data_IF_433083514792
#
_entry.id   IF_433083514792
#
_cell.length_a   1.000
_cell.length_b   1.000
_cell.length_c   1.000
_cell.angle_alpha   90.00
_cell.angle_beta   90.00
_cell.angle_gamma   90.00
#
_symmetry.space_group_name_H-M   'P 1'
#
loop_
_entity.id
_entity.type
_entity.pdbx_description
1 polymer ?
#
# COMPACT_ATOMS: atom_id res chain seq x y z
N UNK A 1 24.48 22.21 2.10
CA UNK A 1 23.36 21.23 2.16
C UNK A 1 22.21 22.23 3.03
N UNK A 2 20.71 22.01 2.86
CA UNK A 2 20.13 22.83 3.76
C UNK A 2 20.09 22.09 5.21
N UNK A 3 19.62 22.34 6.19
CA UNK A 3 19.36 22.00 7.52
C UNK A 3 18.67 20.28 7.24
N UNK A 4 17.04 20.16 6.34
CA UNK A 4 16.22 19.49 5.98
C UNK A 4 17.03 18.19 5.32
N UNK A 5 18.30 18.50 4.34
CA UNK A 5 18.64 17.80 3.54
C UNK A 5 19.71 16.72 4.55
N UNK A 6 20.32 17.54 5.70
CA UNK A 6 21.00 16.69 6.60
C UNK A 6 20.41 16.01 8.19
N UNK A 7 19.00 16.00 7.80
CA UNK A 7 18.07 14.87 8.51
C UNK A 7 17.41 13.90 7.61
N UNK A 8 16.91 14.14 6.68
CA UNK A 8 16.51 13.33 5.57
C UNK A 8 17.50 12.61 4.49
N UNK A 9 18.58 12.98 4.41
CA UNK A 9 19.07 12.88 3.63
C UNK A 9 20.99 12.77 4.00
N UNK A 10 21.38 11.67 5.07
CA UNK A 10 22.68 12.23 6.28
C UNK A 10 23.71 11.34 5.10
N UNK A 11 23.33 10.86 3.79
CA UNK A 11 24.40 10.22 3.54
C UNK A 11 24.88 10.98 2.15
N UNK A 12 24.21 11.78 1.83
CA UNK A 12 23.66 12.79 0.76
C UNK A 12 22.82 12.30 -0.54
N UNK A 13 22.38 11.43 -0.27
CA UNK A 13 20.82 11.17 -0.91
C UNK A 13 19.91 10.66 -0.44
N UNK A 14 18.56 10.62 -0.63
CA UNK A 14 17.45 10.49 -0.24
C UNK A 14 16.85 8.97 -0.43
N UNK A 15 17.37 8.13 0.71
CA UNK A 15 17.12 6.97 -0.06
C UNK A 15 15.65 6.50 0.51
N UNK A 16 14.64 5.79 -0.38
CA UNK A 16 13.56 5.62 -0.46
C UNK A 16 13.08 4.02 -0.24
N UNK A 17 12.32 3.27 0.27
CA UNK A 17 11.85 2.10 -0.03
C UNK A 17 10.40 1.76 0.06
N UNK A 18 10.05 0.73 -0.77
CA UNK A 18 8.31 0.77 -1.02
C UNK A 18 7.87 -0.70 -1.27
N UNK A 19 6.53 -1.43 -0.86
CA UNK A 19 6.27 -2.55 -1.03
C UNK A 19 6.19 -2.70 -2.93
N UNK A 20 7.12 -3.30 -3.22
CA UNK A 20 7.16 -3.80 -4.80
C UNK A 20 5.47 -4.52 -5.12
N UNK A 21 5.14 -4.99 -4.02
CA UNK A 21 4.30 -6.12 -4.99
C UNK A 21 2.70 -5.16 -4.48
N UNK A 22 2.72 -3.88 -3.80
CA UNK A 22 1.38 -3.11 -4.10
C UNK A 22 1.63 -1.79 -4.53
N UNK A 23 0.55 -2.54 -5.78
CA UNK A 23 0.60 -1.23 -6.62
C UNK A 23 0.07 0.18 -6.75
N UNK A 24 -0.43 0.33 -5.27
CA UNK A 24 -0.88 1.44 -4.75
C UNK A 24 0.39 2.49 -4.18
N UNK A 25 1.38 1.98 -3.82
CA UNK A 25 2.86 2.47 -3.44
C UNK A 25 3.42 2.91 -4.87
N UNK A 26 3.77 2.17 -5.74
CA UNK A 26 4.83 1.67 -6.98
C UNK A 26 4.43 0.56 -7.42
N UNK A 27 5.37 0.39 -8.96
CA UNK A 27 5.83 -0.48 -9.48
C UNK A 27 7.36 -0.19 -9.94
N UNK A 28 7.95 -1.12 -10.21
CA UNK A 28 9.02 -1.47 -10.60
C UNK A 28 8.81 -1.76 -12.16
N UNK A 29 9.54 -1.13 -12.99
CA UNK A 29 9.42 -1.73 -14.59
C UNK A 29 10.55 -2.83 -14.92
N UNK A 30 10.55 -4.21 -15.23
CA UNK A 30 11.01 -5.19 -15.14
C UNK A 30 12.00 -5.71 -15.98
N UNK A 31 11.82 -4.34 -17.18
CA UNK A 31 13.14 -4.42 -18.15
C UNK A 31 14.18 -3.06 -18.10
N UNK A 32 13.25 -1.52 -17.20
CA UNK A 32 14.36 -0.85 -17.47
C UNK A 32 15.02 -0.70 -15.89
N UNK A 33 14.00 -1.21 -14.80
CA UNK A 33 14.19 -1.11 -13.26
C UNK A 33 13.40 0.58 -12.96
N UNK A 34 13.07 1.05 -13.98
CA UNK A 34 12.42 2.50 -13.90
C UNK A 34 11.28 2.31 -12.59
N UNK A 35 11.43 3.06 -11.42
CA UNK A 35 10.11 3.04 -10.02
C UNK A 35 8.99 4.03 -11.17
N UNK A 36 7.93 4.07 -11.02
CA UNK A 36 7.25 4.50 -10.70
C UNK A 36 5.97 4.74 -9.88
N UNK A 37 4.73 5.50 -9.51
CA UNK A 37 4.16 5.24 -8.76
C UNK A 37 3.95 6.58 -7.74
N UNK A 38 2.85 6.43 -6.31
CA UNK A 38 3.19 7.76 -6.22
C UNK A 38 4.26 7.87 -4.46
N UNK A 39 4.54 6.74 -4.30
CA UNK A 39 6.17 6.45 -3.27
C UNK A 39 7.20 7.28 -4.49
N UNK A 40 7.26 7.06 -5.80
CA UNK A 40 8.76 7.31 -6.50
C UNK A 40 8.00 9.10 -6.67
N UNK A 41 6.89 9.67 -6.83
CA UNK A 41 6.75 10.92 -7.34
C UNK A 41 7.08 11.70 -6.14
N UNK A 42 6.47 11.08 -5.05
CA UNK A 42 6.36 12.17 -3.87
C UNK A 42 8.13 11.93 -3.36
N UNK A 43 8.72 10.74 -3.18
CA UNK A 43 10.29 11.13 -2.84
C UNK A 43 10.71 11.89 -3.64
N UNK A 44 10.60 11.55 -5.09
CA UNK A 44 11.29 12.77 -6.31
C UNK A 44 11.44 14.31 -6.08
N UNK A 45 9.46 14.72 -5.82
CA UNK A 45 9.52 15.66 -5.71
C UNK A 45 10.15 16.32 -3.95
N UNK A 46 10.28 15.60 -3.59
CA UNK A 46 10.74 15.72 -2.26
C UNK A 46 12.64 15.97 -1.82
N UNK A 47 13.16 14.25 -2.81
CA UNK A 47 14.38 15.02 -2.80
C UNK A 47 15.46 16.10 -3.84
N UNK A 48 13.88 17.04 -4.48
CA UNK A 48 13.53 17.92 -5.24
C UNK A 48 13.97 19.31 -4.36
N UNK A 49 13.40 19.49 -3.42
CA UNK A 49 12.66 20.31 -2.62
C UNK A 49 14.36 20.24 -1.86
N UNK A 50 15.07 19.18 -1.10
CA UNK A 50 15.97 19.12 -0.33
C UNK A 50 17.44 18.92 -1.20
N UNK A 51 17.23 19.41 -2.56
CA UNK A 51 18.25 20.08 -3.49
C UNK A 51 19.41 17.76 -3.99
N UNK A 52 18.74 17.71 -3.47
CA UNK A 52 19.65 15.63 -3.22
C UNK A 52 18.71 14.84 -4.01
N UNK A 53 19.90 14.18 -4.15
CA UNK A 53 19.74 12.67 -5.68
C UNK A 53 18.51 11.92 -4.72
N UNK A 54 18.43 11.01 -5.46
CA UNK A 54 16.92 10.14 -4.92
C UNK A 54 17.79 8.50 -5.46
N UNK A 55 17.46 7.89 -4.22
CA UNK A 55 17.22 6.31 -4.49
C UNK A 55 16.17 5.86 -4.07
N UNK A 56 14.98 4.80 -4.89
CA UNK A 56 13.70 4.72 -4.97
C UNK A 56 13.75 3.13 -5.18
N UNK A 57 13.60 2.11 -4.19
CA UNK A 57 13.84 0.85 -4.22
C UNK A 57 12.47 -0.33 -3.58
N UNK A 58 12.06 -1.11 -4.18
CA UNK A 58 10.91 -2.26 -4.29
C UNK A 58 11.25 -2.95 -3.43
N UNK A 59 11.07 -3.04 -2.24
CA UNK A 59 11.13 -4.31 -1.20
C UNK A 59 9.83 -5.34 -1.03
N UNK A 60 10.35 -6.99 -1.18
CA UNK A 60 9.42 -7.89 -0.94
C UNK A 60 8.38 -7.83 -0.11
N UNK A 61 8.17 -7.35 1.42
CA UNK A 61 7.23 -7.29 2.17
C UNK A 61 7.74 -6.15 3.30
N UNK A 62 6.65 -6.25 3.77
CA UNK A 62 6.49 -4.97 5.09
C UNK A 62 7.88 -5.09 6.59
N UNK A 63 8.02 -6.62 6.09
CA UNK A 63 8.97 -7.11 7.25
C UNK A 63 10.82 -6.26 6.62
N UNK A 64 10.87 -6.41 5.75
CA UNK A 64 12.06 -5.96 4.82
C UNK A 64 12.14 -4.57 4.60
N UNK A 65 10.80 -4.18 4.26
CA UNK A 65 10.54 -2.53 4.81
C UNK A 65 10.94 -1.89 5.68
N UNK A 66 10.76 -2.61 6.92
CA UNK A 66 10.54 -1.83 8.00
C UNK A 66 12.12 -2.15 8.88
N UNK A 67 12.66 -3.12 8.31
CA UNK A 67 14.44 -3.36 8.71
C UNK A 67 15.17 -2.69 7.76
N UNK A 68 15.06 -2.44 6.82
CA UNK A 68 15.29 -1.62 6.12
C UNK A 68 15.50 -0.24 6.43
N UNK A 69 14.50 0.74 6.93
CA UNK A 69 14.07 2.05 7.63
C UNK A 69 15.14 1.94 8.84
N UNK A 70 14.47 0.53 10.08
CA UNK A 70 15.43 0.23 11.39
C UNK A 70 17.16 0.37 11.43
N UNK A 71 17.57 -0.06 10.34
CA UNK A 71 18.95 -0.65 10.46
C UNK A 71 19.44 1.02 9.54
N UNK A 72 18.78 1.89 9.10
CA UNK A 72 19.39 2.77 8.02
C UNK A 72 19.98 2.26 6.92
N UNK A 73 19.24 1.35 6.39
CA UNK A 73 19.37 1.02 4.86
C UNK A 73 18.81 2.28 4.40
N UNK A 74 17.72 2.24 4.44
CA UNK A 74 16.63 3.50 4.31
C UNK A 74 16.18 4.75 5.14
N UNK A 75 16.48 5.85 4.50
CA UNK A 75 16.02 6.68 5.06
C UNK A 75 14.52 7.43 5.36
N UNK A 76 13.66 6.79 4.68
CA UNK A 76 11.98 6.55 4.78
C UNK A 76 11.69 5.02 3.93
N UNK A 77 10.46 4.78 4.65
CA UNK A 77 9.52 4.47 3.69
C UNK A 77 8.15 4.66 3.48
N UNK A 78 7.83 3.52 2.24
CA UNK A 78 5.99 3.95 2.20
C UNK A 78 5.08 2.72 2.52
N UNK A 79 4.86 2.87 3.76
CA UNK A 79 4.11 1.58 4.11
C UNK A 79 2.81 2.18 4.76
N UNK A 80 1.89 1.34 4.81
CA UNK A 80 0.66 0.95 5.48
C UNK A 80 0.92 1.52 7.00
N UNK A 81 0.06 1.93 7.49
CA UNK A 81 -0.52 2.15 8.89
C UNK A 81 -0.66 0.83 9.73
N UNK A 82 -0.53 0.66 10.48
CA UNK A 82 -0.81 -0.55 11.84
C UNK A 82 0.18 -0.32 13.12
N UNK A 83 -0.52 -0.53 14.44
CA UNK A 83 -0.35 -0.39 15.79
C UNK A 83 0.88 -1.14 16.25
N UNK A 84 0.70 -2.17 15.68
CA UNK A 84 2.19 -3.01 15.72
C UNK A 84 3.34 -2.85 14.56
N UNK A 85 3.47 -2.22 13.61
CA UNK A 85 3.90 -1.38 12.95
C UNK A 85 4.97 -0.34 13.79
N UNK A 86 3.71 0.37 14.52
CA UNK A 86 4.24 1.71 14.89
C UNK A 86 5.18 1.55 16.35
N UNK A 87 5.47 0.29 16.68
CA UNK A 87 6.54 -0.32 17.84
C UNK A 87 7.68 0.30 17.03
N UNK A 88 8.30 -0.19 15.94
CA UNK A 88 9.07 -0.74 15.19
C UNK A 88 10.03 0.99 14.25
N UNK A 89 8.95 1.50 13.97
CA UNK A 89 9.29 2.42 12.97
C UNK A 89 8.26 3.87 13.29
N UNK A 90 8.55 5.12 13.09
CA UNK A 90 7.55 6.16 13.68
C UNK A 90 6.34 6.71 12.04
N UNK A 91 5.29 6.78 11.91
CA UNK A 91 4.63 6.56 10.96
C UNK A 91 4.43 8.56 11.08
N UNK A 92 4.35 8.88 9.31
CA UNK A 92 3.52 10.25 9.41
C UNK A 92 2.13 10.25 9.58
N UNK A 93 1.53 11.19 9.36
CA UNK A 93 0.13 12.03 9.31
C UNK A 93 -0.32 10.96 7.85
N UNK A 94 -0.92 10.36 7.79
CA UNK A 94 -1.47 9.50 6.47
C UNK A 94 -1.37 10.65 4.95
N UNK A 95 -1.01 10.12 4.20
CA UNK A 95 -0.88 11.08 2.70
C UNK A 95 -2.22 10.17 1.93
N UNK A 96 -2.82 8.85 1.83
CA UNK A 96 -3.78 8.47 1.17
C UNK A 96 -4.63 7.20 1.96
N UNK A 97 -5.49 7.18 1.05
CA UNK A 97 -6.07 5.58 1.79
C UNK A 97 -6.81 5.08 0.79
N UNK A 98 -6.02 3.88 0.28
CA UNK A 98 -6.29 2.49 -0.57
C UNK A 98 -7.21 1.75 0.14
N UNK A 99 -8.21 1.79 -0.75
CA UNK A 99 -9.20 0.94 -0.55
C UNK A 99 -9.52 -0.27 -0.71
N UNK A 100 -10.24 -1.44 0.03
CA UNK A 100 -9.93 -3.01 -0.03
C UNK A 100 -11.57 -3.49 -0.21
N UNK A 101 -11.13 -4.70 -0.99
CA UNK A 101 -12.64 -4.99 -1.83
C UNK A 101 -12.51 -6.65 -1.82
N UNK A 102 -13.29 -7.38 -2.15
CA UNK A 102 -13.23 -8.36 -2.71
C UNK A 102 -13.46 -8.54 -4.27
N UNK A 103 -12.76 -9.67 -4.65
CA UNK A 103 -13.12 -10.54 -5.91
C UNK A 103 -13.79 -11.82 -5.79
N UNK A 104 -14.80 -12.16 -7.02
CA UNK A 104 -15.29 -13.64 -7.08
C UNK A 104 -15.26 -13.62 -8.05
N UNK A 105 -15.68 -14.77 -8.80
CA UNK A 105 -16.30 -15.42 -10.10
C UNK A 105 -17.55 -15.02 -10.73
N UNK A 106 -17.40 -14.74 -11.98
CA UNK A 106 -18.43 -13.54 -12.42
C UNK A 106 -20.34 -14.30 -12.02
N UNK A 107 -20.06 -15.23 -12.08
CA UNK A 107 -21.69 -15.90 -11.34
C UNK A 107 -21.58 -16.34 -9.98
N UNK A 108 -20.83 -15.34 -9.24
CA UNK A 108 -20.78 -15.71 -7.60
C UNK A 108 -22.40 -15.16 -7.24
N UNK A 109 -23.03 -15.67 -6.58
CA UNK A 109 -24.39 -15.05 -5.95
C UNK A 109 -23.75 -13.77 -4.96
N UNK A 110 -22.80 -13.61 -4.58
CA UNK A 110 -22.26 -12.32 -3.77
C UNK A 110 -22.12 -11.25 -4.69
N UNK A 111 -22.84 -10.00 -4.63
CA UNK A 111 -22.83 -8.46 -5.09
C UNK A 111 -22.04 -7.45 -4.32
N UNK A 112 -22.43 -7.38 -3.22
CA UNK A 112 -21.96 -6.34 -2.42
C UNK A 112 -20.41 -6.88 -1.19
N UNK A 113 -19.63 -6.13 -0.94
CA UNK A 113 -18.77 -6.11 0.09
C UNK A 113 -20.03 -7.16 1.52
N UNK A 114 -20.78 -6.50 1.59
CA UNK A 114 -21.46 -6.94 2.90
C UNK A 114 -22.07 -8.70 2.94
N UNK A 115 -21.93 -8.81 1.37
CA UNK A 115 -22.47 -10.23 1.31
C UNK A 115 -21.21 -11.09 1.29
N UNK A 116 -19.90 -11.57 1.80
CA UNK A 116 -18.89 -11.56 2.33
C UNK A 116 -18.66 -12.34 3.64
N UNK A 117 -19.28 -11.27 4.45
CA UNK A 117 -18.79 -12.26 6.04
C UNK A 117 -20.51 -13.03 6.35
N UNK A 118 -20.67 -13.72 5.63
CA UNK A 118 -21.82 -15.12 6.06
C UNK A 118 -21.12 -16.15 6.13
N UNK A 119 -21.63 -17.33 6.82
CA UNK A 119 -21.47 -18.63 7.25
C UNK A 119 -21.12 -19.23 6.17
N UNK A 120 -20.45 -19.89 6.22
CA UNK A 120 -19.57 -21.09 4.29
C UNK A 120 -19.19 -20.49 3.37
N UNK A 121 -19.13 -18.97 3.99
CA UNK A 121 -18.19 -18.28 3.06
C UNK A 121 -16.72 -17.93 3.44
N UNK A 122 -15.61 -19.05 2.38
CA UNK A 122 -14.35 -19.38 2.61
C UNK A 122 -13.57 -17.56 2.36
N UNK A 123 -13.13 -16.68 3.05
CA UNK A 123 -12.36 -16.04 2.32
C UNK A 123 -10.79 -16.23 2.22
N UNK A 124 -9.99 -15.93 1.17
CA UNK A 124 -8.92 -15.90 1.15
C UNK A 124 -8.30 -14.39 0.93
N UNK A 125 -6.94 -14.79 2.09
CA UNK A 125 -6.40 -13.32 1.76
C UNK A 125 -4.54 -13.43 2.23
N UNK A 126 -3.75 -12.53 1.56
CA UNK A 126 -2.56 -12.71 2.04
C UNK A 126 -1.86 -12.50 3.19
N UNK A 127 -1.12 -13.36 3.79
CA UNK A 127 -0.93 -13.19 5.47
C UNK A 127 -0.33 -11.74 5.42
N UNK A 128 -0.44 -11.08 6.64
CA UNK A 128 0.34 -9.94 7.03
C UNK A 128 0.03 -8.98 6.43
N UNK A 129 -0.69 -9.12 5.12
CA UNK A 129 -1.01 -8.02 4.25
C UNK A 129 -2.27 -7.40 4.86
N UNK A 130 -2.76 -5.56 5.21
CA UNK A 130 -3.29 -4.80 5.54
C UNK A 130 -4.76 -5.38 5.69
N UNK A 131 -5.29 -6.12 4.24
CA UNK A 131 -6.70 -6.49 4.21
C UNK A 131 -6.56 -7.62 5.11
N UNK A 132 -5.91 -8.31 5.24
CA UNK A 132 -5.84 -9.94 6.24
C UNK A 132 -5.85 -9.18 8.06
N UNK A 133 -4.86 -8.45 8.06
CA UNK A 133 -5.19 -7.83 9.78
C UNK A 133 -6.50 -7.30 10.10
N UNK A 134 -7.11 -6.48 9.01
CA UNK A 134 -8.22 -6.08 9.37
C UNK A 134 -9.58 -7.23 9.46
N UNK A 135 -8.88 -7.92 8.91
CA UNK A 135 -10.41 -9.17 8.53
C UNK A 135 -10.28 -10.33 9.55
N UNK A 136 -8.98 -10.37 10.28
CA UNK A 136 -8.55 -11.40 11.20
C UNK A 136 -9.63 -10.33 12.75
N UNK A 137 -9.18 -9.24 12.56
CA UNK A 137 -10.17 -8.53 13.37
C UNK A 137 -11.46 -8.34 13.71
N UNK A 138 -12.16 -8.37 12.45
CA UNK A 138 -13.59 -7.82 11.99
C UNK A 138 -14.51 -8.87 11.73
N UNK A 139 -14.39 -10.33 10.91
CA UNK A 139 -15.09 -11.00 10.53
C UNK A 139 -15.68 -11.73 11.81
N UNK A 140 -17.15 -12.36 11.44
CA UNK A 140 -17.79 -12.69 12.37
C UNK A 140 -18.30 -14.09 12.09
N UNK A 141 -18.34 -14.46 10.66
CA UNK A 141 -19.49 -15.46 10.25
C UNK A 141 -18.44 -16.26 9.32
N UNK A 142 -17.59 -15.18 8.17
CA UNK A 142 -17.23 -16.58 7.34
C UNK A 142 -15.63 -16.52 7.98
N UNK A 143 -15.02 -17.70 7.25
CA UNK A 143 -14.33 -18.19 7.11
C UNK A 143 -12.76 -17.50 7.20
N UNK A 144 -12.03 -17.14 6.92
CA UNK A 144 -10.75 -16.43 6.82
C UNK A 144 -9.30 -17.38 6.63
N UNK A 145 -9.27 -17.59 5.48
CA UNK A 145 -7.87 -18.70 5.10
C UNK A 145 -6.96 -17.72 4.33
N UNK A 146 -6.00 -18.16 5.10
CA UNK A 146 -4.47 -17.19 5.09
C UNK A 146 -3.75 -18.35 4.12
N UNK A 147 -2.79 -16.99 3.18
CA UNK A 147 -1.74 -17.80 1.98
C UNK A 147 -0.46 -16.93 1.81
N UNK A 148 0.49 -17.92 1.98
CA UNK A 148 1.74 -16.72 2.07
C UNK A 148 1.79 -16.01 0.62
N UNK A 149 0.97 -15.00 0.03
CA UNK A 149 1.22 -14.00 -0.83
C UNK A 149 1.22 -14.83 -2.37
N UNK A 150 0.24 -15.31 -2.78
CA UNK A 150 0.02 -15.98 -3.45
C UNK A 150 0.04 -15.63 -5.23
N UNK A 151 0.60 -16.05 -5.52
CA UNK A 151 0.58 -15.03 -7.35
C UNK A 151 -1.01 -14.88 -7.95
N UNK A 152 -1.15 -14.15 -8.45
CA UNK A 152 -2.64 -14.51 -9.04
C UNK A 152 -3.24 -15.10 -9.67
N UNK A 153 -2.20 -15.66 -10.67
CA UNK A 153 -2.61 -17.07 -11.03
C UNK A 153 -3.06 -18.27 -10.51
N UNK A 154 -2.75 -18.04 -9.32
CA UNK A 154 -2.60 -19.31 -8.03
C UNK A 154 -4.35 -18.49 -7.02
N UNK A 155 -4.46 -17.83 -7.22
CA UNK A 155 -5.68 -16.86 -6.81
C UNK A 155 -6.60 -17.77 -7.52
N UNK A 156 -6.38 -17.22 -8.90
CA UNK A 156 -7.56 -17.37 -10.17
C UNK A 156 -7.68 -19.51 -10.11
N UNK A 157 -7.04 -19.85 -10.17
CA UNK A 157 -7.54 -21.56 -9.69
C UNK A 157 -7.81 -21.86 -8.12
N UNK A 158 -7.45 -21.36 -7.26
CA UNK A 158 -8.29 -21.58 -5.97
C UNK A 158 -9.74 -21.13 -6.33
N UNK A 159 -9.85 -19.77 -6.60
CA UNK A 159 -11.47 -19.30 -7.19
C UNK A 159 -11.96 -20.08 -7.76
N UNK A 160 -11.50 -20.91 -8.93
CA UNK A 160 -12.16 -21.49 -9.90
C UNK A 160 -12.17 -22.98 -9.55
N UNK A 161 -11.81 -23.22 -8.16
CA UNK A 161 -11.58 -24.65 -7.69
C UNK A 161 -12.50 -24.50 -6.99
N UNK A 162 -13.36 -23.51 -6.70
CA UNK A 162 -13.89 -23.49 -5.12
C UNK A 162 -13.53 -23.82 -3.92
N UNK A 163 -11.66 -23.80 -3.93
CA UNK A 163 -11.60 -23.48 -2.75
C UNK A 163 -11.67 -22.01 -1.86
N UNK A 164 -11.50 -21.66 -2.69
CA UNK A 164 -12.18 -20.16 -1.40
C UNK A 164 -13.37 -19.54 -2.65
N UNK A 165 -14.09 -18.55 -1.51
CA UNK A 165 -15.21 -17.83 -2.77
C UNK A 165 -15.22 -16.92 -2.79
N UNK A 166 -14.11 -15.78 -2.28
CA UNK A 166 -13.93 -14.78 -2.21
C UNK A 166 -12.38 -14.49 -1.92
N UNK A 167 -11.79 -13.61 -2.81
CA UNK A 167 -10.30 -13.48 -2.27
C UNK A 167 -10.15 -11.51 -2.45
N UNK A 168 -9.73 -11.37 -0.84
CA UNK A 168 -9.59 -9.89 -0.32
C UNK A 168 -8.66 -9.49 -0.35
N UNK A 169 -8.15 -8.13 -0.58
CA UNK A 169 -7.05 -7.36 -1.42
C UNK A 169 -7.43 -6.09 -1.15
N UNK A 170 -6.03 -5.42 -2.07
CA UNK A 170 -6.76 -3.69 -2.24
C UNK A 170 -7.16 -3.54 -3.53
N UNK A 171 -8.05 -2.78 -3.67
CA UNK A 171 -9.30 -2.69 -4.73
C UNK A 171 -8.44 -2.65 -6.19
N UNK A 172 -7.00 -1.93 -5.91
CA UNK A 172 -6.51 -1.87 -7.46
C UNK A 172 -6.08 -3.04 -7.92
N UNK A 173 -5.16 -3.97 -7.17
CA UNK A 173 -4.97 -5.26 -7.37
C UNK A 173 -6.23 -6.05 -7.88
N UNK A 174 -7.24 -5.46 -7.13
CA UNK A 174 -8.47 -6.77 -7.86
C UNK A 174 -8.92 -6.37 -8.74
N UNK A 175 -9.14 -4.65 -9.27
CA UNK A 175 -9.39 -4.69 -10.33
C UNK A 175 -8.43 -4.74 -11.90
N UNK A 176 -7.33 -4.83 -11.40
CA UNK A 176 -6.34 -5.30 -12.33
C UNK A 176 -6.91 -7.25 -12.31
N UNK A 177 -6.89 -7.95 -11.98
CA UNK A 177 -7.29 -9.21 -11.66
C UNK A 177 -8.08 -9.05 -12.70
N UNK A 178 -9.72 -8.82 -12.29
CA UNK A 178 -10.64 -8.27 -13.18
C UNK A 178 -11.04 -7.85 -14.43
N UNK A 179 -9.73 -7.29 -14.98
CA UNK A 179 -9.30 -6.29 -16.08
C UNK A 179 -8.88 -7.91 -16.83
N UNK A 180 -7.88 -8.69 -16.54
CA UNK A 180 -7.20 -9.72 -17.07
C UNK A 180 -8.09 -10.64 -17.03
N UNK A 181 -9.22 -10.75 -16.45
CA UNK A 181 -9.85 -11.96 -16.57
C UNK A 181 -11.79 -11.97 -16.51
N UNK A 182 -11.75 -12.16 -17.80
CA UNK A 182 -13.68 -11.64 -17.52
C UNK A 182 -14.37 -12.53 -16.77
N UNK A 183 -13.64 -13.73 -16.20
CA UNK A 183 -15.11 -14.66 -15.43
C UNK A 183 -14.96 -14.24 -14.16
N UNK A 184 -13.71 -13.05 -13.69
CA UNK A 184 -14.03 -12.18 -12.54
C UNK A 184 -14.94 -11.01 -12.23
N UNK A 185 -15.08 -10.50 -11.42
CA UNK A 185 -15.56 -9.18 -10.70
C UNK A 185 -15.29 -8.94 -9.52
N UNK A 186 -15.16 -7.37 -9.32
CA UNK A 186 -14.78 -6.76 -8.10
C UNK A 186 -16.41 -6.62 -7.44
N UNK A 187 -16.43 -6.99 -6.30
CA UNK A 187 -17.64 -6.80 -5.48
C UNK A 187 -17.93 -5.27 -5.42
N UNK A 188 -19.41 -4.92 -5.23
CA UNK A 188 -19.63 -3.71 -4.97
C UNK A 188 -19.49 -3.01 -3.09
N UNK A 189 -18.35 -2.32 -3.50
CA UNK A 189 -18.25 -1.01 -2.14
C UNK A 189 -16.94 -1.65 -1.96
N UNK A 190 -16.54 -1.57 -0.58
CA UNK A 190 -15.16 -1.03 0.21
C UNK A 190 -15.55 -1.85 1.68
N UNK A 191 -15.07 -2.42 1.88
CA UNK A 191 -15.33 -2.80 3.57
C UNK A 191 -14.26 -2.03 4.77
N UNK A 192 -12.77 -1.83 3.82
CA UNK A 192 -11.87 -0.79 4.95
C UNK A 192 -11.44 0.20 4.04
N UNK A 193 -10.93 1.16 4.31
CA UNK A 193 -9.66 2.04 3.75
C UNK A 193 -8.45 1.67 4.44
N UNK A 194 -7.40 1.65 4.12
CA UNK A 194 -6.07 1.49 4.82
C UNK A 194 -5.01 2.46 4.39
N UNK A 195 -4.82 3.13 5.58
CA UNK A 195 -4.67 4.43 5.56
C UNK A 195 -2.70 3.98 5.35
N UNK A 196 -2.34 4.62 4.20
CA UNK A 196 -1.38 4.60 3.80
C UNK A 196 0.03 6.11 4.41
N UNK A 197 1.29 5.99 5.03
CA UNK A 197 1.94 6.62 5.61
C UNK A 197 3.34 6.13 5.25
N UNK A 198 4.65 7.77 5.52
CA UNK A 198 5.96 7.93 5.00
C UNK A 198 6.05 7.18 6.46
N UNK A 199 7.28 6.13 6.57
CA UNK A 199 7.73 6.05 8.05
C UNK A 199 9.47 6.32 7.70
N UNK A 200 9.32 6.79 9.06
CA UNK A 200 10.87 6.89 9.41
C UNK A 200 11.52 5.52 10.41
N UNK A 201 12.72 6.28 10.58
CA UNK A 201 13.39 5.30 12.02
C UNK A 201 12.88 5.57 13.29
N UNK A 202 12.55 4.43 14.03
CA UNK A 202 12.01 5.04 15.40
C UNK A 202 12.85 6.09 16.31
N UNK A 203 12.13 7.18 16.92
CA UNK A 203 12.79 7.57 17.72
C UNK A 203 13.17 9.24 16.53
N UNK A 204 13.16 8.61 15.28
CA UNK A 204 13.87 10.52 14.48
C UNK A 204 12.31 11.18 14.45
N UNK A 205 12.43 12.28 15.36
CA UNK A 205 11.38 12.97 15.40
C UNK A 205 11.74 14.42 14.52
N UNK A 206 12.90 14.88 14.28
CA UNK A 206 13.39 15.86 13.29
C UNK A 206 12.72 15.55 11.88
N UNK A 207 13.52 13.96 11.42
CA UNK A 207 12.79 13.31 10.25
C UNK A 207 11.52 13.68 9.96
N UNK A 208 10.33 12.98 10.84
CA UNK A 208 9.09 12.77 11.30
C UNK A 208 8.49 14.19 10.97
N UNK A 209 9.18 15.62 11.76
CA UNK A 209 8.57 16.92 11.37
C UNK A 209 8.78 17.16 9.92
N UNK A 210 9.98 16.67 9.39
CA UNK A 210 10.44 17.33 8.06
C UNK A 210 9.46 16.65 7.06
N UNK A 211 9.06 15.58 7.26
CA UNK A 211 7.98 14.89 6.37
C UNK A 211 6.59 15.22 6.60
N UNK A 212 6.33 15.62 7.79
CA UNK A 212 5.22 15.88 8.10
C UNK A 212 4.86 17.18 7.25
N UNK A 213 5.61 18.14 7.57
CA UNK A 213 5.71 19.37 6.74
C UNK A 213 5.50 19.15 5.12
N UNK A 214 6.26 18.42 4.48
CA UNK A 214 6.58 18.11 3.11
C UNK A 214 5.21 17.45 2.83
N UNK A 215 4.71 16.45 3.31
CA UNK A 215 2.98 15.97 3.18
C UNK A 215 1.94 17.24 2.98
N UNK A 216 2.23 18.10 4.43
CA UNK A 216 0.76 19.44 4.08
C UNK A 216 1.15 19.95 3.02
N UNK A 217 2.69 20.27 2.66
CA UNK A 217 2.76 21.69 1.46
C UNK A 217 2.03 20.88 -0.01
N UNK A 218 2.64 19.28 0.18
CA UNK A 218 2.61 18.19 -1.30
C UNK A 218 0.74 18.14 -1.25
N UNK A 219 0.56 18.12 -0.28
CA UNK A 219 -1.32 18.48 -0.35
C UNK A 219 -1.86 19.55 -0.42
N UNK A 220 -1.29 20.42 -0.15
CA UNK A 220 -2.13 21.96 -0.67
C UNK A 220 -1.45 22.38 -1.58
N UNK A 221 -0.63 21.94 -1.94
CA UNK A 221 -0.37 21.78 -3.94
C UNK A 221 -0.79 21.13 -5.01
N UNK A 222 -1.78 20.03 -4.45
CA UNK A 222 -2.57 19.00 -4.88
C UNK A 222 -1.34 17.75 -5.10
N UNK A 223 -0.31 17.87 -4.87
CA UNK A 223 1.25 16.73 -5.61
C UNK A 223 0.48 15.33 -5.36
N UNK A 224 0.03 15.03 -3.83
CA UNK A 224 -0.04 13.77 -3.86
C UNK A 224 -1.65 13.31 -4.70
N UNK A 225 -2.46 14.31 -5.07
CA UNK A 225 -3.99 13.98 -6.12
C UNK A 225 -2.91 13.67 -7.48
N UNK A 226 -2.44 14.08 -7.79
CA UNK A 226 -1.64 14.21 -8.71
C UNK A 226 -1.03 12.74 -9.34
N UNK A 227 0.00 12.71 -7.79
CA UNK A 227 0.89 11.15 -8.19
C UNK A 227 -0.49 10.09 -8.25
N UNK A 228 -1.03 9.87 -7.70
CA UNK A 228 -2.11 8.99 -7.65
C UNK A 228 -3.02 8.79 -8.84
N UNK A 229 -4.03 10.13 -9.75
CA UNK A 229 -4.09 10.36 -10.32
C UNK A 229 -3.24 9.90 -11.93
N UNK A 230 -1.94 9.89 -12.21
CA UNK A 230 -0.74 9.54 -12.88
C UNK A 230 -0.49 8.36 -12.64
N UNK A 231 -0.84 7.83 -11.53
CA UNK A 231 -0.51 6.20 -11.31
C UNK A 231 -1.74 5.58 -11.92
N UNK A 232 -2.80 6.38 -12.12
CA UNK A 232 -3.87 4.85 -12.79
C UNK A 232 -4.75 4.60 -11.53
N UNK A 233 -4.36 4.78 -10.18
CA UNK A 233 -5.50 4.99 -9.41
C UNK A 233 -6.38 5.57 -8.52
N UNK A 234 -7.08 6.56 -9.60
CA UNK A 234 -8.61 6.73 -9.37
C UNK A 234 -9.56 5.90 -9.28
N UNK A 235 -10.31 6.25 -7.98
CA UNK A 235 -11.41 5.26 -7.24
C UNK A 235 -10.86 3.79 -6.44
N UNK A 236 -9.73 3.18 -6.91
CA UNK A 236 -9.29 2.65 -5.79
C UNK A 236 -8.51 3.27 -4.73
N UNK A 237 -7.86 4.33 -4.53
CA UNK A 237 -6.91 5.24 -3.80
C UNK A 237 -7.50 6.69 -3.76
N UNK A 238 -7.58 7.75 -2.23
CA UNK A 238 -8.08 9.01 -2.05
C UNK A 238 -6.79 9.63 -1.74
N UNK A 239 -6.26 10.96 -2.05
CA UNK A 239 -5.86 11.78 -0.83
C UNK A 239 -6.11 12.02 0.23
N UNK A 240 -5.07 11.62 1.19
CA UNK A 240 -6.11 11.61 2.55
C UNK A 240 -6.35 13.62 2.84
N UNK A 241 -7.43 13.33 3.37
CA UNK A 241 -7.46 15.12 3.93
C UNK A 241 -6.65 15.53 4.86
N UNK A 242 -6.29 16.95 5.75
CA UNK A 242 -5.28 17.55 6.20
C UNK A 242 -5.49 16.69 7.70
N UNK A 243 -5.13 16.64 8.52
CA UNK A 243 -5.16 15.88 9.79
C UNK A 243 -4.71 17.09 10.68
#
# INVERSE_FOLDING_TARGET
>A
MSCGAQVLAPTGTLRAVFLQTNPVQGRVDPKTGAVSGPAADLTRELGRRLGVPVSIVGVPGARALIDSVKNHAADIGFLAFDPTRATEVDFSQVYALSWSSYIVPVNSPLHTVDDADRARIRIGASSGDSPEIYLSKNLKNAELKRYASPPDGDVLKMLASGEIDVWAANRQRLSEMAASDPKLRVLSGNYTAVRQAIVVPKGDRAGLDAINRFLDTARAAGLIKTAIDRAGLAGSVDAAPAQ
#
